data_IF_797634162607
#
_entry.id   IF_797634162607
#
_cell.length_a   1.000
_cell.length_b   1.000
_cell.length_c   1.000
_cell.angle_alpha   90.00
_cell.angle_beta   90.00
_cell.angle_gamma   90.00
#
_symmetry.space_group_name_H-M   'P 1'
#
loop_
_entity.id
_entity.type
_entity.pdbx_description
1 polymer ?
#
# COMPACT_ATOMS: atom_id res chain seq x y z
N UNK A 1 4.73 -15.33 -26.80
CA UNK A 1 3.91 -14.76 -27.84
C UNK A 1 3.13 -13.32 -26.65
N UNK A 2 3.39 -11.96 -26.90
CA UNK A 2 2.66 -10.69 -26.43
C UNK A 2 1.45 -10.83 -25.48
N UNK A 3 2.04 -10.68 -24.21
CA UNK A 3 0.73 -10.54 -23.07
C UNK A 3 1.38 -8.54 -22.76
N UNK A 4 0.65 -7.83 -23.77
CA UNK A 4 1.09 -6.71 -24.00
C UNK A 4 -0.76 -5.99 -24.37
N UNK A 5 -0.76 -4.78 -23.18
CA UNK A 5 -2.25 -4.08 -23.50
C UNK A 5 -3.40 -4.52 -22.48
N UNK A 6 -3.29 -4.22 -21.33
CA UNK A 6 -4.64 -3.85 -20.64
C UNK A 6 -4.32 -2.95 -19.32
N UNK A 7 -4.16 -1.65 -20.25
CA UNK A 7 -3.88 -0.42 -19.69
C UNK A 7 -4.69 0.18 -20.51
N UNK A 8 -6.10 0.07 -20.00
CA UNK A 8 -7.44 0.86 -20.15
C UNK A 8 -8.47 1.43 -19.44
N UNK A 9 -8.46 2.38 -18.95
CA UNK A 9 -9.07 3.83 -18.35
C UNK A 9 -10.44 2.79 -17.82
N UNK A 10 -10.36 2.69 -16.62
CA UNK A 10 -11.81 3.07 -15.76
C UNK A 10 -12.46 4.83 -15.59
N UNK A 11 -12.91 5.00 -16.45
CA UNK A 11 -13.36 6.27 -16.61
C UNK A 11 -14.77 5.97 -15.40
N UNK A 12 -14.76 5.98 -14.26
CA UNK A 12 -16.38 7.15 -13.58
C UNK A 12 -16.65 7.80 -14.06
N UNK A 13 -17.68 8.32 -14.70
CA UNK A 13 -18.74 9.41 -15.14
C UNK A 13 -20.04 8.62 -14.22
N UNK A 14 -20.28 10.11 -13.23
CA UNK A 14 -21.57 9.74 -12.64
C UNK A 14 -21.70 11.04 -13.74
N UNK A 15 -23.02 10.78 -14.84
CA UNK A 15 -23.81 11.53 -14.69
C UNK A 15 -25.16 11.33 -13.83
N UNK A 16 -25.75 13.03 -13.28
CA UNK A 16 -27.05 12.83 -12.79
C UNK A 16 -27.86 13.32 -13.68
N UNK A 17 -28.80 12.45 -14.17
CA UNK A 17 -30.01 12.76 -14.75
C UNK A 17 -31.05 12.39 -13.90
N UNK A 18 -32.28 13.10 -13.75
CA UNK A 18 -33.08 13.17 -13.35
C UNK A 18 -34.22 12.33 -14.12
N UNK A 19 -34.85 11.49 -13.07
CA UNK A 19 -36.25 10.38 -13.39
C UNK A 19 -35.83 9.38 -14.04
N UNK A 20 -35.85 8.02 -13.20
CA UNK A 20 -36.38 6.79 -13.93
C UNK A 20 -35.57 6.22 -14.50
N UNK A 21 -34.98 5.32 -14.16
CA UNK A 21 -34.00 4.24 -15.16
C UNK A 21 -32.85 3.69 -13.91
N UNK A 22 -32.21 2.64 -14.07
CA UNK A 22 -31.28 2.15 -13.71
C UNK A 22 -29.96 1.92 -14.70
N UNK A 23 -28.58 2.73 -14.33
CA UNK A 23 -27.47 2.99 -14.87
C UNK A 23 -26.06 2.17 -14.75
N UNK A 24 -26.00 1.25 -15.65
CA UNK A 24 -25.20 0.32 -15.20
C UNK A 24 -23.79 0.92 -15.50
N UNK A 25 -23.06 1.11 -15.02
CA UNK A 25 -21.56 1.58 -14.93
C UNK A 25 -20.27 0.54 -15.18
N UNK A 26 -20.22 -0.29 -16.10
CA UNK A 26 -19.34 -1.39 -16.27
C UNK A 26 -17.88 -0.39 -16.50
N UNK A 27 -16.51 -1.45 -16.55
CA UNK A 27 -15.46 -1.45 -17.57
C UNK A 27 -15.28 -2.53 -18.48
N UNK A 28 -15.56 -1.50 -19.74
CA UNK A 28 -15.10 -2.35 -20.74
C UNK A 28 -15.62 -1.29 -22.04
N UNK A 29 -14.87 -1.02 -23.21
CA UNK A 29 -14.74 -0.14 -24.05
C UNK A 29 -16.10 0.04 -25.01
N UNK A 30 -17.10 -0.39 -24.17
CA UNK A 30 -18.51 -0.05 -25.05
C UNK A 30 -19.75 0.16 -24.13
N UNK A 31 -19.61 1.64 -23.64
CA UNK A 31 -20.69 2.11 -23.31
C UNK A 31 -22.06 1.94 -24.02
N UNK A 32 -22.75 0.87 -23.33
CA UNK A 32 -24.44 1.04 -23.69
C UNK A 32 -25.25 1.76 -23.19
N UNK A 33 -25.44 3.13 -23.45
CA UNK A 33 -26.64 3.53 -23.21
C UNK A 33 -27.52 3.18 -23.20
N UNK A 34 -28.73 2.51 -22.57
CA UNK A 34 -30.51 1.55 -23.22
C UNK A 34 -31.09 3.41 -22.11
N UNK A 35 -32.36 3.35 -23.13
CA UNK A 35 -33.44 3.85 -22.31
C UNK A 35 -34.40 2.94 -21.16
N UNK A 36 -34.22 3.95 -19.98
CA UNK A 36 -34.97 3.53 -18.95
C UNK A 36 -36.40 2.16 -19.40
N UNK A 37 -35.99 1.15 -18.84
CA UNK A 37 -36.83 0.36 -18.54
C UNK A 37 -36.52 -0.75 -17.19
N UNK A 38 -37.60 -1.09 -16.80
CA UNK A 38 -37.54 -1.75 -15.52
C UNK A 38 -36.54 -3.17 -15.38
N UNK A 39 -35.69 -3.34 -15.56
CA UNK A 39 -34.89 -4.81 -15.06
C UNK A 39 -35.37 -5.63 -14.42
N UNK A 40 -35.50 -7.13 -14.57
CA UNK A 40 -35.97 -8.02 -13.75
C UNK A 40 -34.92 -8.29 -12.93
N UNK A 41 -35.26 -9.15 -11.24
CA UNK A 41 -34.20 -9.54 -10.93
C UNK A 41 -33.21 -10.42 -11.58
N UNK A 42 -33.87 -11.29 -12.22
CA UNK A 42 -33.07 -12.30 -13.33
C UNK A 42 -32.17 -11.43 -14.26
N UNK A 43 -32.37 -10.42 -14.75
CA UNK A 43 -31.21 -9.60 -14.98
C UNK A 43 -30.26 -8.85 -14.65
N UNK A 44 -31.04 -8.06 -13.31
CA UNK A 44 -29.53 -7.66 -11.86
C UNK A 44 -28.73 -8.98 -11.87
N UNK A 45 -28.91 -10.35 -12.36
CA UNK A 45 -28.02 -11.36 -11.50
C UNK A 45 -26.94 -11.79 -12.85
N UNK A 46 -27.24 -11.80 -13.64
CA UNK A 46 -26.45 -11.88 -15.26
C UNK A 46 -25.67 -10.35 -15.29
N UNK A 47 -25.69 -9.46 -15.03
CA UNK A 47 -25.43 -8.04 -15.02
C UNK A 47 -24.12 -8.53 -13.89
N UNK A 48 -24.50 -8.90 -12.69
CA UNK A 48 -23.29 -9.69 -11.17
C UNK A 48 -22.24 -10.46 -11.80
N UNK A 49 -22.92 -11.42 -12.98
CA UNK A 49 -21.93 -12.41 -13.32
C UNK A 49 -20.53 -12.07 -14.82
N UNK A 50 -20.94 -10.91 -15.16
CA UNK A 50 -20.31 -10.54 -16.35
C UNK A 50 -19.58 -9.63 -16.35
N UNK A 51 -19.68 -8.67 -15.05
CA UNK A 51 -19.04 -7.02 -15.20
C UNK A 51 -18.44 -7.24 -13.76
N UNK A 52 -17.11 -6.64 -13.64
CA UNK A 52 -15.98 -6.43 -12.39
C UNK A 52 -15.89 -5.32 -12.26
N UNK A 53 -16.24 -4.82 -11.23
CA UNK A 53 -15.93 -3.00 -10.91
C UNK A 53 -16.76 -1.90 -10.93
N UNK A 54 -18.15 -2.37 -11.72
CA UNK A 54 -19.10 -1.64 -11.80
C UNK A 54 -19.93 -1.13 -10.46
N UNK A 55 -20.38 0.10 -10.47
CA UNK A 55 -21.40 0.61 -9.24
C UNK A 55 -22.58 0.35 -9.99
N UNK A 56 -23.66 -0.02 -9.31
CA UNK A 56 -25.24 -0.23 -9.65
C UNK A 56 -25.87 0.54 -9.01
N UNK A 57 -26.49 1.67 -9.80
CA UNK A 57 -27.67 2.81 -9.11
C UNK A 57 -28.85 2.79 -9.47
N UNK A 58 -29.72 2.73 -7.95
CA UNK A 58 -31.07 2.69 -8.56
C UNK A 58 -31.92 3.79 -9.13
N UNK A 59 -33.29 3.89 -9.74
CA UNK A 59 -34.05 5.06 -10.38
C UNK A 59 -33.76 6.04 -9.68
N UNK A 60 -33.61 6.33 -8.61
CA UNK A 60 -33.22 7.54 -7.28
C UNK A 60 -31.99 7.75 -7.97
N UNK A 61 -30.93 7.20 -8.46
CA UNK A 61 -29.67 7.95 -8.18
C UNK A 61 -29.17 7.20 -7.24
N UNK A 62 -29.29 6.28 -6.34
CA UNK A 62 -28.77 5.74 -5.39
C UNK A 62 -27.94 4.23 -5.55
N UNK A 63 -26.50 4.23 -4.96
CA UNK A 63 -25.82 3.59 -4.92
C UNK A 63 -27.10 1.75 -3.97
N UNK A 64 -26.71 1.22 -5.10
CA UNK A 64 -26.99 0.09 -4.71
C UNK A 64 -25.95 -1.43 -4.18
N UNK A 65 -25.38 -1.12 -5.55
CA UNK A 65 -24.12 -2.58 -5.28
C UNK A 65 -23.18 -1.89 -6.12
N UNK A 66 -22.36 -2.88 -5.80
CA UNK A 66 -20.79 -2.64 -6.68
C UNK A 66 -20.55 -3.86 -7.05
N UNK A 67 -20.18 -4.25 -8.13
CA UNK A 67 -19.62 -5.47 -8.99
C UNK A 67 -18.23 -6.03 -8.95
N UNK A 68 -17.87 -6.62 -8.32
CA UNK A 68 -16.74 -7.10 -8.57
C UNK A 68 -16.44 -8.29 -8.46
N UNK A 69 -15.42 -9.16 -9.38
CA UNK A 69 -15.63 -10.25 -9.55
C UNK A 69 -13.91 -10.46 -8.82
N UNK A 70 -13.18 -9.43 -7.95
CA UNK A 70 -12.45 -9.65 -6.99
C UNK A 70 -12.99 -10.18 -5.97
N UNK A 71 -12.44 -11.57 -5.66
CA UNK A 71 -13.50 -11.88 -3.89
C UNK A 71 -12.47 -11.42 -2.88
N UNK A 72 -12.59 -10.18 -2.91
CA UNK A 72 -12.16 -9.46 -1.31
C UNK A 72 -12.88 -10.20 -0.55
N UNK A 73 -13.06 -10.33 0.52
CA UNK A 73 -13.92 -10.57 1.95
C UNK A 73 -14.75 -9.57 2.54
N UNK A 74 -14.13 -8.59 2.60
CA UNK A 74 -14.82 -7.72 2.63
C UNK A 74 -16.06 -7.14 2.17
N UNK A 75 -15.09 -7.29 0.76
CA UNK A 75 -16.54 -6.90 -0.01
C UNK A 75 -18.33 -7.39 -0.03
N UNK A 76 -17.93 -8.74 0.20
CA UNK A 76 -19.06 -10.22 0.13
C UNK A 76 -19.50 -9.38 1.24
N UNK A 77 -18.99 -8.58 2.64
CA UNK A 77 -19.90 -8.40 3.68
C UNK A 77 -20.57 -7.03 3.43
N UNK A 78 -20.14 -6.31 3.26
CA UNK A 78 -20.68 -5.21 2.37
C UNK A 78 -21.50 -5.18 1.52
N UNK A 79 -21.69 -5.78 0.48
CA UNK A 79 -22.64 -6.62 0.02
C UNK A 79 -23.86 -6.86 0.40
N UNK A 80 -24.24 -7.67 1.63
CA UNK A 80 -24.78 -7.95 2.21
C UNK A 80 -25.91 -7.08 2.99
N UNK A 81 -24.92 -5.76 3.56
CA UNK A 81 -25.75 -4.86 4.71
C UNK A 81 -26.38 -3.96 3.10
N UNK A 82 -26.11 -3.67 1.47
CA UNK A 82 -26.70 -2.89 1.13
C UNK A 82 -28.47 -3.53 0.66
N UNK A 83 -28.54 -4.57 0.91
CA UNK A 83 -29.45 -5.12 0.36
C UNK A 83 -31.00 -5.45 1.67
N UNK A 84 -30.52 -4.69 2.96
CA UNK A 84 -30.99 -4.48 4.00
C UNK A 84 -31.55 -3.42 4.03
N UNK A 85 -30.95 -1.88 3.75
CA UNK A 85 -31.63 -0.74 3.73
C UNK A 85 -31.03 0.49 3.15
N UNK A 86 -32.24 1.28 2.83
CA UNK A 86 -31.55 2.50 2.23
C UNK A 86 -30.78 3.24 2.56
N UNK A 87 -29.42 3.63 1.98
CA UNK A 87 -28.33 3.89 2.10
C UNK A 87 -28.79 5.35 2.30
N UNK A 88 -28.31 6.01 3.91
CA UNK A 88 -28.53 7.59 4.01
C UNK A 88 -27.29 8.05 3.79
N UNK A 89 -27.16 9.48 3.78
CA UNK A 89 -26.25 10.70 3.41
C UNK A 89 -24.71 10.09 3.42
N UNK A 90 -24.26 10.17 4.38
CA UNK A 90 -23.49 9.32 5.43
C UNK A 90 -22.81 8.36 4.81
N UNK A 91 -24.30 6.89 5.20
CA UNK A 91 -23.47 6.06 3.95
C UNK A 91 -22.70 5.89 2.47
N UNK A 92 -23.75 6.90 2.06
CA UNK A 92 -23.45 7.26 0.11
C UNK A 92 -22.27 7.55 0.36
N UNK A 93 -21.50 8.62 1.19
CA UNK A 93 -20.51 9.11 1.28
C UNK A 93 -19.25 8.47 1.75
N UNK A 94 -19.50 7.37 2.77
CA UNK A 94 -18.32 6.48 3.09
C UNK A 94 -17.90 5.95 1.60
N UNK A 95 -19.43 5.04 1.16
CA UNK A 95 -19.28 4.41 0.12
C UNK A 95 -18.29 5.29 -1.45
N UNK A 96 -18.49 6.48 -1.65
CA UNK A 96 -17.50 7.33 -2.14
C UNK A 96 -16.00 7.60 -1.81
N UNK A 97 -16.04 7.28 -0.78
CA UNK A 97 -14.74 7.39 -0.01
C UNK A 97 -13.47 6.18 -0.52
N UNK A 98 -14.42 5.06 -0.04
CA UNK A 98 -13.96 3.56 -0.35
C UNK A 98 -13.60 3.26 -2.19
N UNK A 99 -14.77 3.93 -2.65
CA UNK A 99 -14.92 3.24 -4.01
C UNK A 99 -13.54 4.11 -5.30
N UNK A 100 -13.41 5.35 -4.61
CA UNK A 100 -12.12 5.97 -4.68
C UNK A 100 -10.54 5.67 -4.24
N UNK A 101 -10.96 5.15 -3.16
CA UNK A 101 -9.97 4.47 -2.31
C UNK A 101 -9.29 3.26 -3.54
N UNK A 102 -10.13 2.45 -3.98
CA UNK A 102 -10.13 1.41 -4.84
C UNK A 102 -9.46 1.67 -6.35
N UNK A 103 -10.00 3.27 -7.11
CA UNK A 103 -9.40 3.42 -7.97
C UNK A 103 -8.20 3.70 -7.81
N UNK A 104 -7.80 4.24 -6.56
CA UNK A 104 -6.24 4.89 -6.54
C UNK A 104 -5.45 4.11 -6.61
N UNK A 105 -5.86 2.42 -5.81
CA UNK A 105 -5.14 1.31 -6.24
C UNK A 105 -5.28 0.89 -7.61
N UNK A 106 -6.01 0.91 -8.30
CA UNK A 106 -6.32 0.60 -10.06
C UNK A 106 -5.39 1.76 -10.93
N UNK A 107 -5.03 2.91 -10.17
CA UNK A 107 -3.94 3.77 -11.17
C UNK A 107 -4.22 5.31 -11.71
N UNK A 108 -5.84 5.00 -10.81
CA UNK A 108 -6.80 6.29 -11.71
C UNK A 108 -6.69 7.39 -10.49
N UNK A 109 -5.18 7.85 -10.29
CA UNK A 109 -4.64 8.42 -9.45
C UNK A 109 -5.70 10.28 -9.74
N UNK A 110 -5.65 10.73 -11.17
CA UNK A 110 -5.65 12.13 -11.32
C UNK A 110 -7.45 12.29 -10.93
N UNK A 111 -8.35 10.80 -11.79
CA UNK A 111 -9.54 11.23 -11.01
C UNK A 111 -9.89 11.16 -9.77
N UNK A 112 -9.16 10.51 -9.16
CA UNK A 112 -9.38 10.34 -7.65
C UNK A 112 -8.67 12.08 -6.97
N UNK A 113 -8.03 12.43 -7.66
CA UNK A 113 -7.16 14.11 -6.79
C UNK A 113 -8.71 15.00 -6.87
N UNK A 114 -8.89 14.37 -8.62
CA UNK A 114 -9.95 15.35 -8.94
C UNK A 114 -11.55 15.55 -7.75
N UNK A 115 -11.74 14.02 -7.71
CA UNK A 115 -12.86 14.17 -7.03
C UNK A 115 -12.85 14.94 -5.68
N UNK A 116 -11.53 14.29 -4.84
CA UNK A 116 -11.60 14.49 -3.50
C UNK A 116 -11.71 16.39 -3.64
N UNK A 117 -11.07 16.84 -4.42
CA UNK A 117 -10.94 18.31 -4.81
C UNK A 117 -12.40 19.26 -4.60
N UNK A 118 -13.24 18.20 -5.05
CA UNK A 118 -14.41 18.93 -5.41
C UNK A 118 -15.19 18.40 -3.93
N UNK A 119 -15.24 17.80 -3.95
CA UNK A 119 -16.10 17.43 -2.35
C UNK A 119 -15.40 18.04 -1.24
N UNK A 120 -14.29 18.45 -0.53
CA UNK A 120 -13.30 18.99 0.03
C UNK A 120 -14.41 19.91 0.50
N UNK A 121 -14.25 21.29 -0.53
CA UNK A 121 -15.31 21.91 -0.56
C UNK A 121 -16.35 22.17 0.73
N UNK A 122 -17.33 21.00 0.20
CA UNK A 122 -18.80 20.54 0.38
C UNK A 122 -19.05 19.95 2.41
N UNK A 123 -17.52 19.66 2.57
CA UNK A 123 -17.05 19.01 3.71
C UNK A 123 -16.02 19.84 4.23
N UNK A 124 -15.40 20.61 4.44
CA UNK A 124 -14.24 21.13 4.61
C UNK A 124 -13.62 20.40 6.02
N UNK A 125 -14.44 19.72 6.62
CA UNK A 125 -13.88 18.92 8.28
C UNK A 125 -13.79 17.71 7.82
N UNK A 126 -13.82 17.10 6.75
CA UNK A 126 -13.66 15.43 6.33
C UNK A 126 -11.76 15.06 6.55
N UNK A 127 -11.65 14.54 7.54
CA UNK A 127 -10.35 14.26 7.67
C UNK A 127 -9.75 13.63 6.53
N UNK A 128 -10.74 12.15 6.49
CA UNK A 128 -10.53 11.00 5.35
C UNK A 128 -10.34 11.79 4.09
N UNK A 129 -11.18 12.75 3.81
CA UNK A 129 -11.76 13.00 2.10
C UNK A 129 -10.05 13.99 2.08
N UNK A 130 -9.10 14.23 3.28
CA UNK A 130 -7.63 15.11 3.03
C UNK A 130 -6.72 13.78 2.82
N UNK A 131 -7.33 12.80 3.92
CA UNK A 131 -6.48 11.94 3.79
C UNK A 131 -6.03 11.13 2.71
N UNK A 132 -7.27 10.87 1.80
CA UNK A 132 -7.36 10.16 0.74
C UNK A 132 -7.02 10.64 -0.51
N UNK A 133 -7.56 11.93 -0.73
CA UNK A 133 -6.46 13.44 -1.86
C UNK A 133 -5.10 12.95 -1.24
N UNK A 134 -4.43 12.88 -0.47
CA UNK A 134 -3.04 12.71 0.26
C UNK A 134 -2.14 11.98 -0.68
N UNK A 135 -3.49 10.39 -0.37
CA UNK A 135 -3.10 9.00 -0.37
C UNK A 135 -2.43 8.89 -2.41
N UNK A 136 -3.71 9.51 -3.14
CA UNK A 136 -3.22 10.10 -4.04
C UNK A 136 -2.45 10.67 -4.79
N UNK A 137 -2.29 11.36 -4.17
CA UNK A 137 -1.29 13.00 -4.58
C UNK A 137 0.35 12.30 -4.27
N UNK A 138 0.34 11.26 -3.02
CA UNK A 138 1.38 10.77 -2.70
C UNK A 138 2.07 9.83 -3.99
N UNK A 139 1.04 8.65 -4.65
CA UNK A 139 0.91 7.62 -5.74
C UNK A 139 1.54 8.54 -6.52
N UNK A 140 0.67 10.17 -7.20
CA UNK A 140 1.13 10.32 -8.02
C UNK A 140 2.66 11.42 -8.00
N UNK A 141 3.54 11.22 -7.23
CA UNK A 141 4.88 11.54 -7.44
C UNK A 141 4.25 13.01 -6.73
N UNK A 142 3.27 14.03 -6.07
CA UNK A 142 3.03 14.97 -5.76
C UNK A 142 3.51 14.93 -4.39
N UNK A 143 4.66 14.62 -3.46
CA UNK A 143 4.72 14.71 -2.10
C UNK A 143 4.74 15.79 -1.79
N UNK A 144 4.69 16.65 -1.81
CA UNK A 144 4.28 18.35 -1.27
C UNK A 144 2.90 18.51 -1.12
N UNK A 145 2.39 17.98 -1.99
CA UNK A 145 0.84 18.28 -2.08
C UNK A 145 0.37 17.52 -0.99
N UNK A 146 0.32 15.62 -1.44
CA UNK A 146 0.51 14.83 0.14
C UNK A 146 0.54 15.52 1.30
N UNK A 147 1.61 16.12 1.66
CA UNK A 147 2.00 16.20 2.67
C UNK A 147 1.20 17.72 3.36
N UNK A 148 0.61 18.42 2.57
CA UNK A 148 -0.20 19.21 2.93
C UNK A 148 -1.30 18.63 3.03
N UNK A 149 -2.16 17.79 2.28
CA UNK A 149 -2.96 17.22 2.46
C UNK A 149 -3.46 16.40 3.99
N UNK A 150 -2.36 15.53 4.11
CA UNK A 150 -2.46 14.98 5.36
C UNK A 150 -2.08 15.78 6.73
N UNK A 151 -1.51 16.64 6.57
CA UNK A 151 -1.37 17.86 7.46
C UNK A 151 -2.92 18.53 8.13
N UNK A 152 -3.34 18.84 6.32
CA UNK A 152 -4.47 19.21 7.31
C UNK A 152 -5.61 18.05 7.55
N UNK A 153 -5.63 16.51 7.06
CA UNK A 153 -6.21 15.71 7.92
C UNK A 153 -5.48 15.22 9.30
N UNK A 154 -4.38 15.15 9.95
CA UNK A 154 -4.18 15.82 11.63
C UNK A 154 -4.64 17.01 11.82
N UNK A 155 -5.09 17.84 11.35
CA UNK A 155 -5.39 19.11 11.98
C UNK A 155 -7.01 19.09 12.12
N UNK A 156 -7.50 18.33 11.92
CA UNK A 156 -9.22 18.13 11.57
C UNK A 156 -9.23 16.60 12.34
N UNK A 157 -8.21 15.84 12.58
CA UNK A 157 -8.65 14.87 13.65
C UNK A 157 -7.04 14.10 14.51
N UNK A 158 -6.55 14.73 15.29
CA UNK A 158 -5.01 14.58 15.84
C UNK A 158 -4.84 13.32 16.20
N UNK A 159 -6.04 12.32 16.16
CA UNK A 159 -6.11 10.87 16.29
C UNK A 159 -5.55 10.00 15.23
N UNK A 160 -5.48 10.66 13.91
CA UNK A 160 -5.33 9.74 12.96
C UNK A 160 -3.75 8.99 12.39
N UNK A 161 -3.56 7.81 13.24
CA UNK A 161 -2.43 7.25 12.99
C UNK A 161 -1.64 7.20 11.61
N UNK A 162 -2.68 6.63 10.39
CA UNK A 162 -1.90 6.29 9.78
C UNK A 162 -1.98 7.80 8.73
N UNK A 163 -2.80 8.73 8.72
CA UNK A 163 -2.54 10.39 8.28
C UNK A 163 -0.56 10.78 8.48
N UNK A 164 -0.57 10.48 10.16
CA UNK A 164 0.98 10.49 10.33
C UNK A 164 1.41 9.49 9.52
N UNK A 165 1.45 8.87 9.72
CA UNK A 165 2.46 7.12 9.33
C UNK A 165 2.64 7.97 7.14
N UNK A 166 1.78 8.40 7.11
CA UNK A 166 1.65 8.80 5.51
C UNK A 166 2.49 9.92 5.12
N UNK A 167 1.96 10.74 6.18
CA UNK A 167 3.32 12.36 6.18
C UNK A 167 4.70 11.99 6.43
N UNK A 168 4.77 11.04 7.01
CA UNK A 168 6.12 10.72 7.45
C UNK A 168 7.36 9.99 6.43
N UNK A 169 6.13 9.42 5.27
CA UNK A 169 6.49 8.48 4.41
C UNK A 169 6.86 9.79 3.42
N UNK A 170 6.03 10.56 3.20
CA UNK A 170 6.20 11.28 2.10
C UNK A 170 7.26 12.39 2.65
N UNK A 171 7.33 12.60 4.09
CA UNK A 171 8.69 13.35 4.98
C UNK A 171 10.05 12.83 4.61
N UNK A 172 10.16 11.83 4.68
CA UNK A 172 11.36 10.78 4.72
C UNK A 172 11.58 10.43 3.10
N UNK A 173 10.78 10.15 1.97
CA UNK A 173 11.42 10.24 0.57
C UNK A 173 11.35 11.90 0.04
N UNK A 174 11.28 13.07 1.08
CA UNK A 174 11.56 14.67 0.21
C UNK A 174 12.44 14.45 0.54
N UNK A 175 13.35 13.68 1.64
CA UNK A 175 14.48 14.10 2.54
C UNK A 175 14.96 14.54 3.86
N UNK A 176 13.27 14.82 4.38
CA UNK A 176 12.98 15.28 5.61
C UNK A 176 13.19 14.06 6.75
N UNK A 177 14.44 13.57 6.95
CA UNK A 177 14.42 12.24 7.97
C UNK A 177 13.61 12.36 9.14
N UNK A 178 14.11 13.94 9.57
CA UNK A 178 13.57 14.22 11.16
C UNK A 178 12.64 14.52 11.36
N UNK A 179 11.49 15.42 10.30
CA UNK A 179 10.29 15.33 9.97
C UNK A 179 9.50 14.07 10.27
N UNK A 180 10.13 13.01 9.52
CA UNK A 180 9.66 11.80 9.59
C UNK A 180 9.20 10.83 10.37
N UNK A 181 10.70 10.95 11.10
CA UNK A 181 10.82 10.28 12.78
C UNK A 181 9.66 10.94 13.66
N UNK A 182 9.86 12.19 13.64
CA UNK A 182 8.52 12.70 14.46
C UNK A 182 7.11 12.23 14.35
N UNK A 183 6.77 12.32 12.80
CA UNK A 183 5.25 12.00 12.32
C UNK A 183 5.00 10.09 12.55
N UNK A 184 6.06 9.13 12.29
CA UNK A 184 6.16 7.81 12.97
C UNK A 184 6.18 7.80 14.53
N UNK A 185 6.47 8.89 15.14
CA UNK A 185 6.30 8.92 16.90
C UNK A 185 5.33 8.99 17.30
N UNK A 186 4.34 10.01 16.21
CA UNK A 186 3.08 10.04 16.67
C UNK A 186 2.04 8.98 15.99
N UNK A 187 2.49 8.96 15.14
CA UNK A 187 1.56 7.23 14.74
C UNK A 187 1.68 5.94 15.77
N UNK A 188 2.78 5.65 15.90
CA UNK A 188 3.56 5.07 17.43
C UNK A 188 1.97 5.37 18.54
N UNK A 189 2.95 6.36 19.29
CA UNK A 189 1.71 6.65 20.35
C UNK A 189 0.33 6.40 20.23
N UNK A 190 -0.45 6.64 19.25
CA UNK A 190 -1.68 6.96 18.73
C UNK A 190 -1.71 4.87 18.38
N UNK A 191 -1.12 4.12 17.73
CA UNK A 191 -1.68 3.08 17.65
C UNK A 191 -0.39 2.42 18.16
N UNK A 192 -0.06 2.26 18.78
CA UNK A 192 1.08 1.33 19.08
C UNK A 192 1.28 -0.44 18.98
N UNK A 193 0.95 -0.85 17.91
CA UNK A 193 0.40 -1.59 17.53
C UNK A 193 0.69 -2.19 16.12
N UNK A 194 1.33 -0.58 16.00
CA UNK A 194 1.57 -0.11 14.40
C UNK A 194 3.00 -0.59 13.83
N UNK A 195 3.25 -1.89 13.55
CA UNK A 195 4.44 -2.51 12.74
C UNK A 195 5.23 -1.88 11.99
N UNK A 196 4.60 -1.42 11.00
CA UNK A 196 5.42 -0.30 9.77
C UNK A 196 5.51 1.17 10.36
N UNK A 197 5.16 1.52 11.35
CA UNK A 197 5.76 2.85 11.67
C UNK A 197 6.90 2.82 12.56
N UNK A 198 6.93 1.62 13.25
CA UNK A 198 8.38 1.26 14.13
C UNK A 198 9.20 0.43 12.87
N UNK A 199 9.18 -0.54 11.89
CA UNK A 199 9.75 -0.50 10.83
C UNK A 199 10.35 0.89 10.17
N UNK A 200 9.51 1.71 9.67
CA UNK A 200 10.03 2.89 8.90
C UNK A 200 11.05 4.19 9.85
N UNK A 201 10.03 4.06 11.29
CA UNK A 201 11.26 5.20 12.39
C UNK A 201 12.48 4.32 12.00
N UNK A 202 12.61 3.43 12.63
CA UNK A 202 13.99 2.30 12.90
C UNK A 202 14.92 2.41 11.43
N UNK A 203 14.61 2.14 10.04
CA UNK A 203 14.97 2.62 9.03
C UNK A 203 15.29 4.49 8.79
N UNK A 204 14.70 4.92 9.27
CA UNK A 204 15.20 6.84 9.42
C UNK A 204 15.90 6.82 10.69
N UNK A 205 15.56 6.32 11.53
CA UNK A 205 17.06 6.26 12.60
C UNK A 205 18.25 5.94 11.95
N UNK A 206 18.49 4.58 11.52
CA UNK A 206 19.36 4.09 11.06
C UNK A 206 20.24 4.87 10.45
N UNK A 207 19.75 5.34 9.11
CA UNK A 207 20.21 6.63 8.20
C UNK A 207 20.81 7.59 8.87
N UNK A 208 20.52 8.03 9.70
CA UNK A 208 20.59 9.22 10.75
C UNK A 208 21.51 9.01 12.04
N UNK A 209 21.96 7.78 11.74
CA UNK A 209 23.56 7.47 12.80
C UNK A 209 22.72 6.88 14.00
N UNK A 210 21.35 6.48 14.39
CA UNK A 210 20.97 6.31 15.73
C UNK A 210 20.77 4.56 15.13
N UNK A 211 21.97 3.67 15.35
CA UNK A 211 21.86 2.46 15.09
C UNK A 211 21.06 1.70 16.42
N UNK A 212 21.45 1.87 17.76
CA UNK A 212 21.00 1.69 18.84
C UNK A 212 19.34 1.63 19.05
N UNK A 213 18.83 3.14 18.49
CA UNK A 213 17.07 3.18 18.69
C UNK A 213 16.74 2.97 16.83
N UNK A 214 16.98 2.34 16.23
CA UNK A 214 17.05 1.33 15.01
C UNK A 214 16.84 0.16 15.15
N UNK A 215 17.70 -0.83 15.85
CA UNK A 215 17.80 -2.05 16.61
C UNK A 215 16.11 -1.99 17.46
N UNK A 216 15.93 -1.11 18.51
CA UNK A 216 15.11 -1.25 18.99
C UNK A 216 13.74 -1.02 18.86
N UNK A 217 13.23 -0.42 17.42
CA UNK A 217 12.31 -0.03 16.83
C UNK A 217 12.18 -1.62 15.71
N UNK A 218 12.91 -1.73 15.09
CA UNK A 218 12.77 -2.87 14.43
C UNK A 218 12.35 -4.39 15.70
N UNK A 219 13.14 -4.46 16.43
CA UNK A 219 12.96 -5.21 17.36
C UNK A 219 11.15 -4.95 18.03
N UNK A 220 11.04 -4.12 18.19
CA UNK A 220 9.07 -3.73 18.48
C UNK A 220 8.57 -4.11 17.22
N UNK A 221 9.14 -3.67 15.85
CA UNK A 221 8.20 -4.06 14.74
C UNK A 221 7.68 -5.62 15.03
N UNK A 222 8.82 -6.68 15.11
CA UNK A 222 9.08 -7.91 14.82
C UNK A 222 8.31 -8.41 15.91
N UNK A 223 8.11 -8.08 17.52
CA UNK A 223 7.47 -8.17 18.56
C UNK A 223 5.83 -8.34 17.87
N UNK A 224 5.47 -7.17 16.99
CA UNK A 224 4.01 -6.74 16.95
C UNK A 224 3.74 -7.89 15.73
N UNK A 225 4.83 -8.45 14.44
CA UNK A 225 4.68 -8.88 13.76
C UNK A 225 5.84 -9.49 13.32
N UNK A 226 5.52 -10.96 14.03
CA UNK A 226 6.92 -12.12 13.64
C UNK A 226 7.05 -12.58 12.48
N UNK A 227 6.14 -12.06 11.60
CA UNK A 227 6.36 -12.55 10.32
C UNK A 227 6.91 -11.65 9.22
N UNK A 228 7.13 -10.62 9.45
CA UNK A 228 7.71 -9.40 9.15
C UNK A 228 9.14 -9.24 8.53
N UNK A 229 9.58 -9.86 7.27
CA UNK A 229 10.61 -10.44 6.74
C UNK A 229 11.76 -9.11 6.45
N UNK A 230 11.69 -7.85 6.46
CA UNK A 230 11.96 -6.89 6.40
C UNK A 230 12.28 -6.23 7.36
N UNK A 231 11.93 -6.42 8.35
CA UNK A 231 12.76 -5.99 9.72
C UNK A 231 13.09 -6.87 10.45
N UNK A 232 13.54 -8.05 10.47
CA UNK A 232 14.57 -8.67 10.56
C UNK A 232 15.87 -8.28 9.90
N UNK A 233 15.38 -8.33 8.33
CA UNK A 233 16.80 -8.31 7.43
C UNK A 233 17.31 -6.74 7.98
N UNK A 234 16.42 -5.83 8.18
CA UNK A 234 17.10 -4.23 8.40
C UNK A 234 17.60 -3.75 9.64
N UNK A 235 16.90 -5.18 10.70
CA UNK A 235 17.50 -4.72 11.75
C UNK A 235 19.04 -6.21 11.78
N UNK A 236 19.21 -6.75 11.32
CA UNK A 236 20.22 -7.89 10.80
C UNK A 236 21.48 -6.42 10.44
N UNK A 237 20.98 -5.61 9.35
CA UNK A 237 21.97 -4.68 8.85
C UNK A 237 22.44 -3.67 10.00
N UNK A 238 21.56 -3.15 10.81
CA UNK A 238 21.76 -2.08 12.06
C UNK A 238 22.72 -3.09 13.24
N UNK A 239 22.53 -4.32 12.72
CA UNK A 239 23.49 -4.83 13.59
C UNK A 239 24.89 -5.23 13.10
N UNK A 240 24.74 -5.20 12.13
CA UNK A 240 25.90 -6.04 11.23
C UNK A 240 27.01 -4.68 11.19
N UNK A 241 26.48 -3.27 11.16
CA UNK A 241 27.05 -2.08 10.82
C UNK A 241 27.58 -1.72 12.55
N UNK A 242 26.75 -2.43 13.61
CA UNK A 242 27.22 -1.69 14.97
C UNK A 242 28.38 -2.46 15.49
N UNK A 243 28.68 -3.76 14.35
CA UNK A 243 29.67 -4.59 14.34
C UNK A 243 29.32 -6.11 15.36
N UNK A 244 28.05 -6.28 15.27
CA UNK A 244 27.00 -7.66 15.80
C UNK A 244 26.92 -8.66 15.20
N UNK A 245 27.95 -9.08 14.40
CA UNK A 245 28.26 -9.84 12.78
C UNK A 245 26.97 -11.38 13.35
N UNK A 246 27.40 -11.68 14.52
CA UNK A 246 26.56 -12.89 15.10
C UNK A 246 25.21 -12.51 14.79
N UNK A 247 24.83 -11.49 15.77
CA UNK A 247 23.69 -11.19 15.84
C UNK A 247 22.79 -11.09 14.10
N UNK A 248 23.60 -10.46 13.52
CA UNK A 248 23.19 -10.45 12.22
C UNK A 248 23.17 -11.31 11.72
N UNK A 249 23.29 -12.16 11.35
CA UNK A 249 23.53 -13.58 10.84
C UNK A 249 22.38 -14.46 11.37
N UNK A 250 21.99 -14.28 12.66
CA UNK A 250 20.74 -14.64 13.16
C UNK A 250 19.31 -14.21 12.73
N UNK A 251 19.41 -12.75 12.36
CA UNK A 251 18.62 -12.03 11.80
C UNK A 251 18.37 -12.22 10.11
N UNK A 252 19.35 -12.26 9.54
CA UNK A 252 19.17 -12.66 8.06
C UNK A 252 18.89 -13.96 8.02
N UNK A 253 19.18 -14.78 9.13
CA UNK A 253 18.18 -16.27 8.55
C UNK A 253 16.99 -16.21 9.11
N UNK A 254 16.53 -15.66 9.99
CA UNK A 254 14.90 -15.59 9.85
C UNK A 254 14.29 -14.45 8.96
N UNK A 255 15.02 -13.31 8.76
CA UNK A 255 14.32 -13.20 7.35
C UNK A 255 14.56 -14.21 5.90
N UNK A 256 15.02 -14.91 5.87
CA UNK A 256 15.40 -16.11 4.84
C UNK A 256 14.40 -16.97 5.23
N UNK A 257 13.85 -17.43 6.02
CA UNK A 257 12.90 -18.66 6.75
C UNK A 257 11.36 -17.62 6.39
N UNK A 258 11.61 -16.73 6.60
CA UNK A 258 10.04 -16.06 6.05
C UNK A 258 10.06 -16.07 4.90
N UNK A 259 10.76 -15.36 4.06
CA UNK A 259 11.02 -15.40 2.31
C UNK A 259 12.22 -15.81 1.85
N UNK A 260 12.28 -16.92 1.50
CA UNK A 260 13.12 -17.67 1.01
C UNK A 260 13.56 -17.15 -0.23
N UNK A 261 12.92 -16.46 -1.15
CA UNK A 261 13.63 -15.73 -1.83
C UNK A 261 14.08 -14.18 -1.88
N UNK A 262 14.53 -14.01 -0.58
CA UNK A 262 15.10 -12.97 -0.33
C UNK A 262 16.56 -12.80 -0.72
N UNK A 263 17.02 -12.59 -1.71
CA UNK A 263 18.47 -12.44 -2.15
C UNK A 263 19.33 -11.87 -1.42
N UNK A 264 18.84 -10.56 -1.00
CA UNK A 264 19.80 -9.43 -0.46
C UNK A 264 20.38 -10.18 0.70
N UNK A 265 18.84 -10.50 1.33
CA UNK A 265 19.46 -11.37 2.98
C UNK A 265 20.39 -12.63 2.87
N UNK A 266 20.37 -12.92 1.49
CA UNK A 266 21.19 -14.51 1.45
C UNK A 266 22.61 -13.41 1.42
N UNK A 267 22.38 -12.43 0.32
CA UNK A 267 23.82 -11.87 0.28
C UNK A 267 24.59 -11.32 1.30
N UNK A 268 23.89 -10.86 2.23
CA UNK A 268 24.66 -9.86 3.32
C UNK A 268 24.68 -10.87 4.12
N UNK A 269 24.29 -12.32 4.39
CA UNK A 269 24.63 -13.23 5.31
C UNK A 269 25.56 -13.80 5.07
N UNK A 270 25.86 -14.27 3.77
CA UNK A 270 27.22 -14.58 2.65
C UNK A 270 28.11 -13.84 3.53
N UNK A 271 27.86 -12.25 3.46
CA UNK A 271 28.82 -11.43 3.83
C UNK A 271 29.68 -11.45 5.28
N UNK A 272 28.70 -11.28 6.10
CA UNK A 272 28.68 -11.37 7.64
C UNK A 272 29.42 -12.87 8.34
N UNK A 273 28.97 -13.78 7.55
CA UNK A 273 30.03 -15.43 7.72
C UNK A 273 31.02 -15.10 7.10
N UNK A 274 31.43 -14.36 6.08
CA UNK A 274 32.82 -14.06 5.70
C UNK A 274 33.69 -13.48 6.47
N UNK A 275 32.94 -12.88 7.29
CA UNK A 275 33.71 -11.42 8.30
C UNK A 275 33.93 -11.99 9.68
N UNK A 276 33.19 -12.97 9.59
CA UNK A 276 33.87 -14.29 10.93
C UNK A 276 34.58 -15.38 10.50
N UNK A 277 34.89 -15.60 9.25
CA UNK A 277 35.70 -16.87 8.75
C UNK A 277 35.24 -18.15 8.21
N UNK A 278 33.56 -17.90 8.08
CA UNK A 278 33.36 -19.09 7.67
C UNK A 278 33.01 -18.80 6.49
N UNK A 279 33.95 -19.39 5.44
CA UNK A 279 34.19 -19.01 3.79
C UNK A 279 33.45 -19.65 3.29
N UNK A 280 32.99 -21.30 3.19
CA UNK A 280 32.40 -22.09 2.76
C UNK A 280 30.71 -21.96 3.11
N UNK A 281 30.57 -21.38 4.27
CA UNK A 281 29.22 -20.56 4.22
C UNK A 281 29.03 -19.68 3.70
N UNK A 282 29.51 -18.60 3.45
CA UNK A 282 29.59 -17.38 2.59
C UNK A 282 29.43 -17.47 1.49
N UNK A 283 30.18 -18.66 0.52
CA UNK A 283 30.45 -18.87 -0.57
C UNK A 283 28.93 -19.69 -1.27
N UNK A 284 28.48 -20.23 -0.09
CA UNK A 284 26.70 -20.60 -0.40
C UNK A 284 25.73 -19.89 -0.80
N UNK A 285 26.01 -19.35 0.62
CA UNK A 285 25.16 -18.03 0.84
C UNK A 285 24.82 -16.57 -0.90
N UNK A 286 25.98 -16.48 -0.59
CA UNK A 286 26.67 -15.59 -2.12
C UNK A 286 25.97 -16.23 -3.58
N UNK A 287 26.00 -17.90 -3.74
CA UNK A 287 25.64 -18.21 -4.86
C UNK A 287 24.24 -18.48 -5.23
N UNK A 288 24.26 -18.82 -3.71
CA UNK A 288 22.22 -18.44 -3.45
C UNK A 288 21.86 -17.22 -3.86
N UNK A 289 22.42 -16.27 -3.81
CA UNK A 289 22.12 -14.99 -3.51
C UNK A 289 22.11 -14.41 -4.84
N UNK A 290 23.50 -14.76 -5.85
CA UNK A 290 23.35 -14.64 -7.56
C UNK A 290 22.28 -15.17 -8.12
N UNK A 291 22.20 -16.91 -7.67
CA UNK A 291 20.96 -17.05 -8.66
C UNK A 291 19.45 -16.50 -8.24
N UNK A 292 19.08 -16.07 -7.30
CA UNK A 292 18.02 -15.27 -7.03
C UNK A 292 18.00 -14.01 -7.42
N UNK A 293 18.87 -13.03 -7.78
CA UNK A 293 18.92 -11.62 -8.59
C UNK A 293 19.24 -12.26 -9.99
N UNK A 294 19.22 -13.34 -10.40
CA UNK A 294 19.23 -14.17 -11.77
C UNK A 294 18.00 -14.31 -12.19
N UNK A 295 17.28 -14.96 -11.20
CA UNK A 295 15.85 -15.08 -11.36
C UNK A 295 15.10 -13.88 -11.23
N UNK A 296 14.79 -12.76 -10.80
CA UNK A 296 14.61 -11.69 -10.14
C UNK A 296 14.65 -10.30 -11.71
N UNK A 297 15.69 -10.63 -12.58
CA UNK A 297 16.15 -9.72 -13.69
C UNK A 297 16.95 -8.74 -12.68
N UNK A 298 17.46 -8.97 -11.51
CA UNK A 298 17.88 -8.03 -11.09
C UNK A 298 19.73 -7.92 -11.69
N UNK A 299 20.37 -7.44 -12.52
CA UNK A 299 21.26 -7.67 -13.32
C UNK A 299 22.55 -7.18 -12.17
N UNK A 300 22.36 -6.11 -11.81
CA UNK A 300 23.41 -4.92 -10.87
C UNK A 300 23.78 -5.71 -9.52
N UNK A 301 22.95 -6.09 -8.81
CA UNK A 301 23.18 -7.44 -8.40
C UNK A 301 24.06 -8.73 -7.80
N UNK A 302 23.37 -9.07 -9.07
CA UNK A 302 24.28 -10.26 -9.87
C UNK A 302 25.44 -10.02 -10.20
N UNK A 303 25.43 -8.99 -10.91
CA UNK A 303 26.97 -8.58 -11.20
C UNK A 303 28.29 -8.10 -9.94
N UNK A 304 27.51 -7.56 -8.61
CA UNK A 304 27.92 -7.25 -7.52
C UNK A 304 28.21 -8.50 -6.91
N UNK A 305 27.37 -9.56 -6.92
CA UNK A 305 27.69 -10.60 -5.99
C UNK A 305 28.81 -11.88 -6.66
N UNK A 306 28.76 -11.90 -8.33
CA UNK A 306 29.64 -12.57 -9.13
C UNK A 306 31.03 -11.85 -8.49
N UNK A 307 31.14 -10.36 -8.75
CA UNK A 307 32.53 -10.04 -8.29
C UNK A 307 33.09 -10.31 -7.00
N UNK A 308 32.29 -10.52 -5.75
CA UNK A 308 32.30 -10.75 -4.56
C UNK A 308 32.93 -12.11 -4.55
N UNK A 309 32.44 -12.95 -5.33
CA UNK A 309 32.91 -14.52 -5.51
C UNK A 309 34.33 -14.95 -6.33
N UNK A 310 34.39 -14.03 -7.01
CA UNK A 310 35.51 -14.28 -7.96
C UNK A 310 37.18 -14.03 -6.73
N UNK A 311 36.93 -12.89 -5.56
CA UNK A 311 37.54 -12.33 -4.85
C UNK A 311 37.80 -13.29 -3.16
N UNK A 312 36.92 -14.41 -3.69
CA UNK A 312 36.92 -15.22 -2.02
C UNK A 312 38.16 -16.36 -2.34
#
# INVERSE_FOLDING_TARGET
>A
MKLHKLSHLLFFFILLFPASGIIILGCSSSVFARKPGTLSESKLNDIQQGMSGGAIINEKGYLVGINSKIAHPVLQTDFRYLQSEQPNEKTLKEWGNYSWGIAINLGDKAGAIKHYTQAIPTNPQDAEAYYNRGNAKYKSGDKAGAIADFTQAITINPQYAEAYYNRGLAKYESGDKAGAIADYTQAITINPQYANAYSNRGGAKSESGDKAGAIADFTQAITINPQYAEAYYNRGLAKYESGDKAGAIADYTQAITINPQYAEAYGNRGLAKYALGDKAGAIKDLETAKQLFQQQGDIQNYQQVQEILNKL
#
